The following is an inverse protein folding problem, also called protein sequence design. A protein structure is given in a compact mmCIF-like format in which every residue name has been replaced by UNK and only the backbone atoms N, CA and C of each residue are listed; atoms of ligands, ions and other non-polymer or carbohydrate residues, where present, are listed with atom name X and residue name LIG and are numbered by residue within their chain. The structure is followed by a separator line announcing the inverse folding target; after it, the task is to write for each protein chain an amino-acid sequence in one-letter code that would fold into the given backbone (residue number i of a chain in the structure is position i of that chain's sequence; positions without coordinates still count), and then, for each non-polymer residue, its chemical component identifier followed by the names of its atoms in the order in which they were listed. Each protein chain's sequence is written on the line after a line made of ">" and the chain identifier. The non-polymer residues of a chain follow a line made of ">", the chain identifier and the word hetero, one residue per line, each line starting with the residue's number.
data_IF_786727580654
#
_entry.id   IF_786727580654
#
_cell.length_a   1.000
_cell.length_b   1.000
_cell.length_c   1.000
_cell.angle_alpha   90.00
_cell.angle_beta   90.00
_cell.angle_gamma   90.00
#
_symmetry.space_group_name_H-M   'P 1'
#
loop_
_entity.id
_entity.type
_entity.pdbx_description
1 polymer ?
#
# COMPACT_ATOMS: atom_id res chain seq x y z
N UNK A 1 35.05 -12.53 12.30
CA UNK A 1 35.70 -11.54 12.94
C UNK A 1 36.84 -12.82 13.33
N UNK A 2 38.29 -12.75 12.75
CA UNK A 2 39.18 -13.78 13.52
C UNK A 2 40.42 -13.34 14.85
N UNK A 3 40.63 -13.38 15.83
CA UNK A 3 41.47 -12.85 16.88
C UNK A 3 42.41 -11.97 16.19
N UNK A 4 43.55 -12.53 14.92
CA UNK A 4 43.91 -11.38 14.31
C UNK A 4 43.79 -10.73 13.65
N UNK A 5 42.17 -10.58 13.52
CA UNK A 5 41.97 -9.41 12.25
C UNK A 5 41.41 -8.35 13.80
N UNK A 6 41.24 -8.68 14.67
CA UNK A 6 41.36 -7.50 15.77
C UNK A 6 42.33 -7.46 16.94
N UNK A 7 43.83 -8.37 16.42
CA UNK A 7 45.21 -7.46 17.16
C UNK A 7 45.31 -8.38 18.35
N UNK A 8 44.30 -9.67 19.02
CA UNK A 8 44.42 -9.92 19.88
C UNK A 8 45.33 -11.44 19.83
N UNK A 9 46.20 -11.72 18.53
CA UNK A 9 46.97 -12.90 18.19
C UNK A 9 48.30 -13.06 19.37
N UNK A 10 48.70 -11.87 19.79
CA UNK A 10 49.92 -11.91 20.51
C UNK A 10 49.90 -10.90 21.88
N UNK A 11 48.84 -11.24 22.27
CA UNK A 11 48.22 -10.61 24.00
C UNK A 11 49.30 -11.41 24.66
N UNK A 12 50.00 -10.74 25.75
CA UNK A 12 50.57 -11.37 26.79
C UNK A 12 49.73 -10.95 28.10
N UNK A 13 49.24 -11.45 29.29
CA UNK A 13 48.68 -11.02 30.23
C UNK A 13 49.53 -11.28 31.00
N UNK A 14 50.73 -11.61 30.61
CA UNK A 14 51.86 -12.24 32.01
C UNK A 14 52.82 -11.28 32.25
N UNK A 15 53.37 -10.65 31.07
CA UNK A 15 54.41 -10.14 30.92
C UNK A 15 54.12 -8.56 30.97
N UNK A 16 52.69 -8.17 29.64
CA UNK A 16 52.48 -6.29 29.43
C UNK A 16 50.95 -6.86 29.97
N UNK A 17 50.04 -6.66 30.98
CA UNK A 17 49.09 -6.51 31.25
C UNK A 17 48.35 -5.52 30.99
N UNK A 18 49.10 -4.12 30.70
CA UNK A 18 48.42 -2.93 30.30
C UNK A 18 48.04 -3.16 29.11
N UNK A 19 49.09 -3.72 28.20
CA UNK A 19 49.32 -3.53 26.54
C UNK A 19 47.92 -4.66 26.59
N UNK A 20 47.82 -5.68 27.30
CA UNK A 20 46.74 -6.28 26.71
C UNK A 20 45.41 -6.15 26.83
N UNK A 21 45.14 -5.04 28.20
CA UNK A 21 43.81 -3.99 27.97
C UNK A 21 43.51 -3.29 27.09
N UNK A 22 44.95 -2.22 26.85
CA UNK A 22 44.75 -1.38 25.49
C UNK A 22 43.98 -2.26 24.10
N UNK A 23 44.64 -3.50 23.43
CA UNK A 23 44.35 -4.19 22.26
C UNK A 23 43.17 -4.23 22.71
N UNK A 24 42.51 -5.27 23.99
CA UNK A 24 40.98 -5.32 24.54
C UNK A 24 40.34 -4.46 23.95
N UNK A 25 40.36 -2.97 24.43
CA UNK A 25 39.58 -1.89 24.22
C UNK A 25 39.84 -1.37 22.98
N UNK A 26 40.51 -1.47 22.16
CA UNK A 26 40.70 -1.23 20.57
C UNK A 26 39.50 -2.00 20.20
N UNK A 27 40.06 -3.27 20.59
CA UNK A 27 39.17 -4.40 19.98
C UNK A 27 37.52 -4.77 20.01
N UNK A 28 37.58 -4.05 21.10
CA UNK A 28 35.59 -3.74 21.67
C UNK A 28 35.11 -2.32 21.39
N UNK A 29 35.75 -1.12 20.60
CA UNK A 29 35.56 -0.08 20.11
C UNK A 29 35.65 -0.37 18.69
N UNK A 30 35.84 -0.90 18.28
CA UNK A 30 36.00 -2.02 16.44
C UNK A 30 34.58 -2.60 16.45
N UNK A 31 34.41 -3.67 17.43
CA UNK A 31 33.15 -4.08 17.49
C UNK A 31 31.96 -3.18 17.76
N UNK A 32 32.33 -2.47 18.75
CA UNK A 32 30.82 -1.33 18.71
C UNK A 32 30.71 -0.15 17.84
N UNK A 33 31.45 -0.10 16.85
CA UNK A 33 31.46 0.84 15.83
C UNK A 33 30.88 0.29 14.83
N UNK A 34 31.05 -0.98 14.83
CA UNK A 34 30.35 -2.04 13.34
C UNK A 34 29.45 -2.24 13.82
N UNK A 35 29.01 -2.71 14.87
CA UNK A 35 27.46 -2.88 15.70
C UNK A 35 26.29 -1.00 15.07
N UNK A 36 27.09 -0.33 15.58
CA UNK A 36 26.68 1.05 15.78
C UNK A 36 26.04 1.24 14.32
N UNK A 37 27.43 0.99 13.06
CA UNK A 37 26.78 1.27 11.78
C UNK A 37 25.85 0.25 11.33
N UNK A 38 25.91 -1.36 11.99
CA UNK A 38 25.02 -2.64 11.42
C UNK A 38 22.90 -1.53 12.39
N UNK A 39 23.19 -0.94 13.42
CA UNK A 39 22.32 -0.50 13.84
C UNK A 39 21.46 0.79 12.81
N UNK A 40 22.09 1.54 12.82
CA UNK A 40 21.79 3.04 12.26
C UNK A 40 21.46 2.98 10.65
N UNK A 41 21.95 1.31 9.96
CA UNK A 41 21.26 0.50 9.17
C UNK A 41 20.27 0.21 9.05
N UNK A 42 19.93 -0.69 10.05
CA UNK A 42 18.73 -1.39 10.67
C UNK A 42 17.73 -0.06 10.80
N UNK A 43 17.82 1.14 11.45
CA UNK A 43 16.89 2.33 12.00
C UNK A 43 16.34 2.73 10.56
N UNK A 44 17.35 3.43 9.65
CA UNK A 44 17.13 3.94 8.09
C UNK A 44 16.44 2.52 7.17
N UNK A 45 16.11 1.31 7.65
CA UNK A 45 15.36 -0.02 6.83
C UNK A 45 14.05 0.25 7.35
N UNK A 46 13.97 0.42 8.92
CA UNK A 46 12.91 0.37 9.59
C UNK A 46 11.97 1.73 9.27
N UNK A 47 13.01 2.97 9.16
CA UNK A 47 11.55 3.92 8.64
C UNK A 47 11.58 3.73 6.92
N UNK A 48 12.21 3.41 6.61
CA UNK A 48 12.09 3.12 4.81
C UNK A 48 11.01 2.11 4.50
N UNK A 49 10.63 1.12 5.75
CA UNK A 49 9.60 0.49 5.61
C UNK A 49 8.43 1.00 5.80
N UNK A 50 8.86 1.68 7.16
CA UNK A 50 7.12 2.41 7.49
C UNK A 50 6.70 3.02 6.45
N UNK A 51 7.22 4.24 5.68
CA UNK A 51 7.20 4.95 4.72
C UNK A 51 6.34 4.30 3.46
N UNK A 52 7.36 3.20 2.82
CA UNK A 52 6.72 2.34 1.79
C UNK A 52 5.39 1.24 2.31
N UNK A 53 4.92 1.57 3.46
CA UNK A 53 3.64 1.17 4.10
C UNK A 53 2.69 2.05 4.49
N UNK A 54 3.10 3.07 4.36
CA UNK A 54 2.16 4.34 4.51
C UNK A 54 1.74 4.43 2.86
N UNK A 55 2.90 4.74 2.39
CA UNK A 55 2.64 4.72 0.46
C UNK A 55 1.62 3.81 0.26
N UNK A 56 1.91 2.33 0.68
CA UNK A 56 1.05 1.12 -0.36
C UNK A 56 -0.49 1.46 0.31
N UNK A 57 -0.64 1.92 1.67
CA UNK A 57 -2.12 2.20 2.54
C UNK A 57 -2.32 3.60 1.33
N UNK A 58 -2.50 4.56 1.49
CA UNK A 58 -2.45 5.40 0.60
C UNK A 58 -3.05 5.69 -0.80
N UNK A 59 -2.11 4.48 -1.19
CA UNK A 59 -2.34 4.43 -2.64
C UNK A 59 -3.52 3.27 -3.17
N UNK A 60 -3.83 2.52 -1.78
CA UNK A 60 -4.62 1.28 -2.03
C UNK A 60 -5.74 2.03 -2.07
N UNK A 61 -6.50 2.65 -0.69
CA UNK A 61 -6.99 3.55 -0.86
C UNK A 61 -7.48 4.56 -1.94
N UNK A 62 -6.82 5.25 -1.91
CA UNK A 62 -6.99 5.90 -3.67
C UNK A 62 -7.40 4.87 -4.31
N UNK A 63 -7.20 4.15 -4.85
CA UNK A 63 -7.00 3.06 -5.72
C UNK A 63 -8.55 2.45 -5.99
N UNK A 64 -8.76 1.91 -4.52
CA UNK A 64 -10.67 1.95 -4.74
C UNK A 64 -10.85 2.74 -4.30
N UNK A 65 -11.51 4.44 -4.12
CA UNK A 65 -12.27 5.29 -4.39
C UNK A 65 -12.28 5.18 -5.79
N UNK A 66 -11.16 5.40 -6.70
CA UNK A 66 -11.78 5.17 -7.77
C UNK A 66 -12.39 4.21 -8.74
N UNK A 67 -12.15 2.74 -8.34
CA UNK A 67 -12.77 1.90 -8.53
C UNK A 67 -14.21 1.54 -7.76
N UNK A 68 -14.32 2.16 -7.04
CA UNK A 68 -16.02 2.31 -6.66
C UNK A 68 -17.00 3.29 -6.68
N UNK A 69 -16.48 5.00 -7.09
CA UNK A 69 -16.57 5.76 -8.25
C UNK A 69 -17.12 5.85 -9.69
N UNK A 70 -16.13 4.64 -10.23
CA UNK A 70 -16.43 4.03 -11.40
C UNK A 70 -17.95 2.90 -11.60
N UNK A 71 -17.59 2.25 -10.31
CA UNK A 71 -18.49 1.58 -10.45
C UNK A 71 -20.22 2.12 -10.32
N UNK A 72 -20.06 2.72 -9.17
CA UNK A 72 -21.48 3.31 -8.95
C UNK A 72 -21.61 4.20 -10.36
N UNK A 73 -20.77 5.09 -10.91
CA UNK A 73 -21.40 5.67 -12.31
C UNK A 73 -21.76 4.48 -13.61
N UNK A 74 -20.68 3.91 -13.81
CA UNK A 74 -21.42 2.37 -14.60
C UNK A 74 -22.88 1.91 -14.10
N UNK A 75 -22.79 1.38 -12.75
CA UNK A 75 -24.02 1.04 -12.29
C UNK A 75 -25.41 1.76 -12.46
N UNK A 76 -24.78 2.89 -12.15
CA UNK A 76 -25.98 4.01 -12.18
C UNK A 76 -26.18 4.29 -14.06
N UNK A 77 -25.54 4.11 -14.96
CA UNK A 77 -25.43 4.29 -16.53
C UNK A 77 -26.21 2.81 -16.78
N UNK A 78 -26.30 1.87 -16.41
CA UNK A 78 -27.23 0.92 -16.41
C UNK A 78 -28.54 1.01 -16.59
N UNK A 79 -28.02 0.91 -15.19
CA UNK A 79 -30.02 1.34 -13.89
C UNK A 79 -30.60 2.07 -14.84
N UNK A 80 -29.93 3.53 -15.32
CA UNK A 80 -30.98 4.35 -16.03
C UNK A 80 -31.17 4.18 -17.58
N UNK A 81 -30.25 3.02 -17.96
CA UNK A 81 -30.56 2.28 -19.06
C UNK A 81 -31.72 1.72 -19.20
N UNK A 82 -31.78 0.60 -18.65
CA UNK A 82 -32.67 -0.03 -18.30
C UNK A 82 -34.29 0.44 -17.74
N UNK A 83 -34.11 1.77 -16.59
CA UNK A 83 -35.36 2.34 -16.24
C UNK A 83 -35.63 3.55 -17.85
N UNK A 84 -34.71 3.64 -18.52
CA UNK A 84 -35.33 4.18 -19.71
C UNK A 84 -36.01 3.18 -20.61
N UNK A 85 -35.52 1.75 -21.23
CA UNK A 85 -36.12 0.84 -21.77
C UNK A 85 -37.66 0.27 -21.27
N UNK A 86 -37.48 0.36 -19.86
CA UNK A 86 -39.04 -0.34 -19.17
C UNK A 86 -39.83 1.43 -19.56
N UNK A 87 -39.68 2.33 -19.46
CA UNK A 87 -40.56 3.12 -20.08
C UNK A 87 -40.54 3.68 -21.23
N UNK A 88 -40.00 3.41 -22.19
CA UNK A 88 -39.74 3.45 -23.40
C UNK A 88 -41.03 2.24 -23.69
N UNK A 89 -40.48 1.26 -23.37
CA UNK A 89 -42.11 0.21 -23.72
C UNK A 89 -43.42 0.12 -22.87
N UNK A 90 -43.04 0.69 -21.42
CA UNK A 90 -44.57 1.30 -21.24
C UNK A 90 -44.93 2.88 -22.17
N UNK A 91 -44.60 3.61 -22.32
CA UNK A 91 -44.72 4.95 -23.44
C UNK A 91 -45.44 4.50 -24.78
N UNK A 92 -44.38 3.54 -25.25
CA UNK A 92 -44.88 2.74 -26.70
C UNK A 92 -46.81 1.97 -26.35
N UNK A 93 -46.54 0.90 -25.40
CA UNK A 93 -47.93 0.60 -25.36
C UNK A 93 -49.21 1.26 -24.64
N UNK A 94 -48.93 2.94 -23.93
CA UNK A 94 -49.60 3.93 -24.15
C UNK A 94 -49.97 4.41 -25.00
N UNK A 95 -49.12 4.77 -25.96
CA UNK A 95 -49.17 5.74 -26.97
C UNK A 95 -50.05 5.03 -27.97
N UNK A 96 -49.71 3.41 -27.89
CA UNK A 96 -50.59 2.30 -28.86
C UNK A 96 -52.06 2.56 -28.32
N UNK A 97 -52.27 2.60 -27.56
CA UNK A 97 -53.40 2.72 -27.02
C UNK A 97 -54.19 3.78 -26.81
N UNK A 98 -53.79 5.17 -27.08
CA UNK A 98 -54.73 6.12 -27.03
C UNK A 98 -54.91 6.20 -28.63
N UNK A 99 -54.50 5.79 -29.91
CA UNK A 99 -55.33 6.04 -31.22
C UNK A 99 -56.83 5.50 -31.22
N UNK A 100 -56.79 3.96 -30.57
CA UNK A 100 -57.67 3.54 -30.36
C UNK A 100 -58.97 3.96 -29.36
N UNK A 101 -58.48 4.39 -28.79
CA UNK A 101 -59.57 5.58 -27.66
C UNK A 101 -59.77 6.82 -28.17
N UNK A 102 -59.57 7.44 -28.78
CA UNK A 102 -59.70 8.83 -29.92
C UNK A 102 -60.81 7.63 -30.71
N UNK A 103 -60.45 6.77 -31.83
CA UNK A 103 -61.56 5.84 -32.69
C UNK A 103 -62.72 5.75 -31.70
N UNK A 104 -62.84 5.35 -30.58
CA UNK A 104 -63.77 4.67 -30.11
C UNK A 104 -65.02 5.89 -29.74
N UNK A 105 -64.18 7.11 -29.48
CA UNK A 105 -64.99 8.30 -29.03
C UNK A 105 -65.33 8.82 -30.23
N UNK A 106 -64.63 8.75 -31.61
CA UNK A 106 -65.29 8.92 -32.67
C UNK A 106 -66.23 8.27 -33.92
N UNK A 107 -66.62 7.24 -32.89
CA UNK A 107 -67.78 6.29 -33.41
C UNK A 107 -69.06 5.96 -32.95
N UNK A 108 -68.98 6.72 -31.30
CA UNK A 108 -70.04 6.64 -30.61
C UNK A 108 -70.72 8.14 -30.54
#
# INVERSE_FOLDING_TARGET
>A
MSAKNLGLDDVDLVRLPTLAIAHADEALDYINGERAKAGSVMSRLDSAIKNVSNMVENTSAAKSRIMDADYAQETAALTRQQILQQAGSAMLAQANAMPQLALSLLRG
#
